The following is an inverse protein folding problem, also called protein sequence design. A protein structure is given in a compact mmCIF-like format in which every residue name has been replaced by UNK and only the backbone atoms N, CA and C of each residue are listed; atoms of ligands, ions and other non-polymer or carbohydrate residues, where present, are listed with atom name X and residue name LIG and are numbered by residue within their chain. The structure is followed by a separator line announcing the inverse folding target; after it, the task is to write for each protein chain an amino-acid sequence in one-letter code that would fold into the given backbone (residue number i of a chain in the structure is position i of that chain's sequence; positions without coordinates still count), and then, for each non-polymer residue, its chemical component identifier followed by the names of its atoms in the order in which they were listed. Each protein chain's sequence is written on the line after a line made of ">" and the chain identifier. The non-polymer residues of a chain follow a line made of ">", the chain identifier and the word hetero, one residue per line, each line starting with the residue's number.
data_IF_045399342833
#
_entry.id   IF_045399342833
#
_cell.length_a   1.000
_cell.length_b   1.000
_cell.length_c   1.000
_cell.angle_alpha   90.00
_cell.angle_beta   90.00
_cell.angle_gamma   90.00
#
_symmetry.space_group_name_H-M   'P 1'
#
loop_
_entity.id
_entity.type
_entity.pdbx_description
1 polymer ?
#
# COMPACT_ATOMS: atom_id res chain seq x y z
N UNK A 1 14.29 -11.79 13.28
CA UNK A 1 12.42 -11.77 13.85
C UNK A 1 12.10 -11.57 12.57
N UNK A 2 10.90 -12.88 12.43
CA UNK A 2 9.69 -12.83 11.05
C UNK A 2 9.12 -11.15 10.95
N UNK A 3 8.89 -10.73 10.10
CA UNK A 3 8.29 -9.55 8.99
C UNK A 3 6.91 -10.19 9.32
N UNK A 4 6.16 -9.26 9.70
CA UNK A 4 4.34 -9.11 9.71
C UNK A 4 3.89 -8.05 8.71
N UNK A 5 2.71 -8.68 8.06
CA UNK A 5 1.80 -7.60 7.14
C UNK A 5 0.18 -7.55 8.18
N UNK A 6 0.22 -6.49 8.68
CA UNK A 6 -1.42 -5.89 8.19
C UNK A 6 -1.94 -4.95 7.69
N UNK A 7 -3.17 -5.18 7.41
CA UNK A 7 -4.23 -4.11 6.32
C UNK A 7 -5.26 -4.05 7.54
N UNK A 8 -5.42 -4.24 8.65
CA UNK A 8 -6.11 -4.01 9.42
C UNK A 8 -6.42 -2.50 10.09
N UNK A 9 -6.84 -1.76 9.18
CA UNK A 9 -7.11 -0.01 9.59
C UNK A 9 -7.26 0.51 8.26
N UNK A 10 -8.22 1.84 8.18
CA UNK A 10 -8.61 2.49 7.65
C UNK A 10 -7.90 2.36 6.37
N UNK A 11 -8.46 2.64 4.88
CA UNK A 11 -8.15 2.14 3.44
C UNK A 11 -7.52 0.61 3.38
N UNK A 12 -6.88 0.35 4.34
CA UNK A 12 -6.32 -1.56 4.58
C UNK A 12 -6.73 -2.02 3.16
N UNK A 13 -5.81 -2.68 2.41
CA UNK A 13 -5.80 -4.04 1.46
C UNK A 13 -4.49 -4.43 1.32
N UNK A 14 -4.49 -5.31 1.24
CA UNK A 14 -3.51 -6.53 1.12
C UNK A 14 -3.63 -7.64 2.23
N UNK A 15 -3.41 -8.83 1.34
CA UNK A 15 -3.65 -10.34 2.40
C UNK A 15 -2.34 -11.16 1.94
N UNK A 16 -1.46 -11.45 3.14
CA UNK A 16 -0.26 -11.82 3.37
C UNK A 16 -0.70 -13.30 2.78
N UNK A 17 -0.07 -13.89 2.02
CA UNK A 17 -0.16 -15.26 1.67
C UNK A 17 0.90 -16.08 1.88
N UNK A 18 2.22 -15.51 2.07
CA UNK A 18 3.12 -16.50 2.60
C UNK A 18 4.36 -15.80 2.80
N UNK A 19 5.28 -16.52 3.31
CA UNK A 19 6.80 -15.89 3.81
C UNK A 19 8.10 -16.84 3.89
N UNK A 20 8.63 -16.72 2.49
CA UNK A 20 9.70 -17.89 2.60
C UNK A 20 10.86 -16.33 3.31
N UNK A 21 11.58 -17.38 4.36
CA UNK A 21 12.18 -17.10 5.26
C UNK A 21 13.47 -17.33 4.93
N UNK A 22 13.86 -18.32 3.74
CA UNK A 22 15.42 -18.31 2.80
C UNK A 22 15.21 -17.25 2.10
N UNK A 23 14.30 -16.66 1.30
CA UNK A 23 14.85 -15.93 -0.02
C UNK A 23 14.66 -14.45 0.80
N UNK A 24 13.86 -13.79 1.55
CA UNK A 24 13.77 -13.02 2.33
C UNK A 24 12.35 -12.71 1.94
N UNK A 25 11.48 -13.30 1.34
CA UNK A 25 10.43 -12.44 0.47
C UNK A 25 8.74 -12.64 0.96
N UNK A 26 7.86 -11.75 1.25
CA UNK A 26 7.06 -12.00 1.46
C UNK A 26 5.73 -12.00 0.29
N UNK A 27 4.86 -12.93 0.21
CA UNK A 27 4.04 -12.48 -0.90
C UNK A 27 2.42 -12.29 -0.41
N UNK A 28 2.47 -11.65 -1.54
CA UNK A 28 1.00 -10.55 -1.09
C UNK A 28 -0.02 -10.62 -2.08
N UNK A 29 -1.52 -10.52 -1.90
CA UNK A 29 -2.57 -10.42 -2.97
C UNK A 29 -3.42 -8.92 -2.65
N UNK A 30 -4.27 -8.61 -3.47
CA UNK A 30 -4.57 -7.47 -3.43
C UNK A 30 -6.02 -7.97 -3.32
N UNK A 31 -7.17 -7.64 -2.49
CA UNK A 31 -8.46 -7.82 -2.39
C UNK A 31 -9.13 -7.08 -3.53
N UNK A 32 -10.05 -7.54 -4.57
CA UNK A 32 -10.91 -7.13 -5.40
C UNK A 32 -11.91 -6.29 -4.48
N UNK A 33 -12.30 -4.97 -5.17
CA UNK A 33 -13.46 -3.96 -4.55
C UNK A 33 -15.22 -4.73 -4.65
N UNK A 34 -15.90 -4.05 -3.99
CA UNK A 34 -17.71 -4.53 -4.04
C UNK A 34 -17.62 -5.02 -5.34
N UNK A 35 -18.74 -5.77 -5.96
CA UNK A 35 -18.97 -6.04 -7.27
C UNK A 35 -19.99 -4.65 -7.94
N UNK A 36 -19.35 -4.19 -9.11
CA UNK A 36 -20.04 -2.90 -9.47
C UNK A 36 -20.27 -3.28 -10.87
N UNK A 37 -22.19 -3.25 -10.58
CA UNK A 37 -23.26 -3.82 -11.35
C UNK A 37 -23.01 -2.78 -12.94
N UNK A 38 -22.61 -1.26 -12.89
CA UNK A 38 -22.40 -0.46 -13.94
C UNK A 38 -21.75 -1.09 -15.37
N UNK A 39 -20.37 -1.16 -14.55
CA UNK A 39 -19.28 -2.24 -15.33
C UNK A 39 -19.13 -3.81 -15.37
N UNK A 40 -20.09 -4.43 -14.73
CA UNK A 40 -20.45 -5.92 -14.70
C UNK A 40 -18.99 -6.52 -14.27
N UNK A 41 -18.13 -6.00 -13.35
CA UNK A 41 -17.01 -6.73 -12.77
C UNK A 41 -16.47 -6.33 -11.48
N UNK A 42 -15.70 -6.46 -10.62
CA UNK A 42 -15.17 -6.34 -9.63
C UNK A 42 -13.69 -5.90 -10.01
N UNK A 43 -13.06 -4.09 -9.36
CA UNK A 43 -12.60 -3.70 -9.59
C UNK A 43 -11.25 -4.25 -8.39
N UNK A 44 -9.86 -3.86 -8.81
CA UNK A 44 -8.89 -4.46 -7.81
C UNK A 44 -7.36 -3.48 -8.48
N UNK A 45 -7.00 -2.79 -7.67
CA UNK A 45 -5.70 -2.15 -7.95
C UNK A 45 -5.29 -1.38 -6.77
N UNK A 46 -5.84 -0.80 -5.38
CA UNK A 46 -5.33 0.04 -4.42
C UNK A 46 -4.87 -1.12 -3.49
N UNK A 47 -3.85 -0.74 -2.77
CA UNK A 47 -3.61 -1.43 -1.83
C UNK A 47 -2.85 -0.69 -0.85
N UNK A 48 -2.85 -0.51 0.62
CA UNK A 48 -2.29 -0.09 1.39
C UNK A 48 -2.51 -1.23 2.63
N UNK A 49 -1.04 -1.99 3.17
CA UNK A 49 -0.49 -2.37 4.10
C UNK A 49 0.53 -1.81 4.99
N UNK A 50 0.78 -2.55 6.25
CA UNK A 50 1.99 -2.11 7.18
C UNK A 50 3.07 -3.44 7.17
N UNK A 51 4.15 -3.40 6.99
CA UNK A 51 4.95 -4.14 7.16
C UNK A 51 5.41 -3.79 8.36
N UNK A 52 6.06 -4.90 9.46
CA UNK A 52 6.53 -4.89 11.04
C UNK A 52 7.73 -5.29 11.24
N UNK A 53 8.29 -5.19 11.95
CA UNK A 53 9.49 -5.90 12.66
C UNK A 53 10.32 -6.19 10.75
N UNK A 54 10.85 -4.88 10.26
CA UNK A 54 11.52 -5.34 9.61
C UNK A 54 13.01 -5.72 9.49
N UNK A 55 13.25 -6.80 8.62
CA UNK A 55 15.11 -7.50 9.01
C UNK A 55 15.64 -6.44 8.18
N UNK A 56 16.73 -6.63 9.52
CA UNK A 56 18.32 -6.02 8.38
C UNK A 56 18.56 -6.31 7.02
N UNK A 57 18.32 -7.11 6.86
CA UNK A 57 18.84 -7.70 5.32
C UNK A 57 17.30 -7.04 4.37
N UNK A 58 18.05 -6.28 3.08
CA UNK A 58 16.34 -6.19 2.56
C UNK A 58 15.20 -7.36 2.25
N UNK A 59 14.11 -7.13 2.41
CA UNK A 59 12.45 -7.00 2.00
C UNK A 59 11.86 -7.40 0.96
N UNK A 60 12.15 -8.41 -0.03
CA UNK A 60 11.31 -8.44 -1.15
C UNK A 60 10.11 -8.15 -0.63
N UNK A 61 9.04 -8.01 -1.02
CA UNK A 61 7.61 -7.76 -1.07
C UNK A 61 7.02 -7.80 -2.44
N UNK A 62 6.40 -9.07 -3.12
CA UNK A 62 5.66 -9.23 -4.19
C UNK A 62 3.87 -9.43 -4.18
N UNK A 63 3.59 -8.32 -5.07
CA UNK A 63 2.35 -8.28 -5.17
C UNK A 63 1.64 -9.67 -6.20
N UNK A 64 1.53 -10.71 -5.69
CA UNK A 64 1.19 -11.75 -6.50
C UNK A 64 -0.01 -11.83 -7.90
N UNK A 65 -1.27 -11.06 -7.63
CA UNK A 65 -2.22 -11.10 -8.91
C UNK A 65 -2.00 -9.58 -9.08
N UNK A 66 -0.95 -8.96 -9.45
CA UNK A 66 -1.15 -7.40 -9.66
C UNK A 66 -1.49 -7.66 -11.48
N UNK A 67 -1.02 -8.58 -12.15
CA UNK A 67 -1.42 -8.88 -13.26
C UNK A 67 -2.56 -9.30 -13.68
N UNK A 68 -3.59 -9.39 -12.16
CA UNK A 68 -4.79 -9.43 -12.53
C UNK A 68 -5.88 -8.57 -12.33
N UNK A 69 -5.17 -7.19 -12.21
CA UNK A 69 -5.73 -5.81 -11.75
C UNK A 69 -6.46 -5.08 -12.76
N UNK A 70 -7.10 -4.20 -12.54
CA UNK A 70 -8.52 -3.46 -13.70
C UNK A 70 -7.58 -2.52 -14.59
N UNK A 71 -5.72 -2.42 -14.41
CA UNK A 71 -5.31 -1.40 -14.76
C UNK A 71 -4.20 -1.46 -14.99
N UNK A 72 -3.63 -3.00 -15.76
CA UNK A 72 -2.21 -3.78 -16.02
C UNK A 72 -1.35 -2.58 -16.21
N UNK A 73 -1.55 -2.38 -17.52
CA UNK A 73 -0.83 -0.46 -17.70
C UNK A 73 -0.09 0.40 -16.98
N UNK A 74 -1.07 0.34 -15.61
CA UNK A 74 -0.65 1.48 -14.88
C UNK A 74 0.67 0.99 -13.86
N UNK A 75 0.96 -0.30 -14.13
CA UNK A 75 2.10 -0.55 -13.31
C UNK A 75 3.05 -0.41 -14.22
N UNK A 76 3.46 -0.34 -15.21
CA UNK A 76 4.36 0.38 -16.33
C UNK A 76 5.05 1.95 -15.59
N UNK A 77 6.52 1.52 -15.30
CA UNK A 77 6.99 2.58 -14.53
C UNK A 77 6.25 2.95 -12.80
N UNK A 78 5.50 2.45 -12.82
CA UNK A 78 4.81 2.90 -11.66
C UNK A 78 6.19 2.64 -10.23
N UNK A 79 5.82 3.28 -9.38
CA UNK A 79 6.10 2.83 -7.79
C UNK A 79 5.81 3.18 -7.03
N UNK A 80 6.07 2.57 -5.46
CA UNK A 80 5.18 2.32 -4.91
C UNK A 80 5.47 2.92 -3.45
N UNK A 81 4.33 3.48 -3.54
CA UNK A 81 4.62 4.29 -2.23
C UNK A 81 4.71 4.18 -0.73
N UNK A 82 5.74 4.58 0.01
CA UNK A 82 6.29 4.10 0.89
C UNK A 82 6.28 4.81 1.81
N UNK A 83 5.89 5.03 3.11
CA UNK A 83 6.19 5.83 4.69
C UNK A 83 6.83 5.22 6.10
N UNK A 84 7.24 5.83 6.67
CA UNK A 84 7.52 5.08 8.01
C UNK A 84 6.49 6.02 9.40
N UNK A 85 6.04 6.80 9.42
CA UNK A 85 5.29 8.06 9.72
C UNK A 85 3.85 7.92 9.55
N UNK A 86 3.34 7.63 8.56
CA UNK A 86 2.26 7.51 7.93
C UNK A 86 2.03 9.07 7.51
N UNK A 87 2.72 10.12 7.35
CA UNK A 87 2.78 11.79 6.86
C UNK A 87 3.51 11.96 5.85
N UNK A 88 5.17 11.39 5.82
CA UNK A 88 5.88 11.72 4.65
C UNK A 88 5.31 10.44 3.97
N UNK A 89 5.42 11.15 2.24
CA UNK A 89 5.51 9.23 1.30
C UNK A 89 6.33 9.61 0.67
N UNK A 90 7.23 8.68 0.04
CA UNK A 90 8.34 8.57 -0.48
C UNK A 90 8.29 7.54 -1.58
N UNK A 91 8.66 7.29 -2.63
CA UNK A 91 8.74 6.35 -3.99
C UNK A 91 9.68 5.16 -3.34
N UNK A 92 9.38 3.72 -3.45
CA UNK A 92 10.42 2.92 -3.43
C UNK A 92 11.31 2.77 -5.30
N UNK A 93 12.27 3.28 -5.11
CA UNK A 93 13.15 3.46 -6.02
C UNK A 93 13.16 1.65 -7.12
N UNK A 94 13.32 0.75 -6.52
CA UNK A 94 13.40 -0.46 -6.00
C UNK A 94 11.82 -0.89 -6.86
N UNK A 95 10.82 -0.42 -6.88
CA UNK A 95 9.49 -0.92 -7.45
C UNK A 95 9.77 -1.55 -9.31
N UNK A 96 9.26 -2.69 -9.30
CA UNK A 96 9.21 -3.29 -10.31
C UNK A 96 7.83 -4.33 -10.99
N UNK A 97 7.25 -3.83 -12.08
CA UNK A 97 6.46 -5.01 -12.53
C UNK A 97 7.28 -6.08 -13.23
N UNK A 98 6.77 -7.10 -13.21
CA UNK A 98 7.85 -8.39 -14.11
C UNK A 98 6.71 -9.88 -14.30
N UNK A 99 6.99 -10.26 -14.60
CA UNK A 99 5.87 -11.71 -14.98
C UNK A 99 4.07 -11.51 -14.30
N UNK A 100 3.75 -10.66 -14.46
CA UNK A 100 2.45 -10.38 -14.05
C UNK A 100 2.56 -10.09 -11.95
N UNK A 101 3.82 -10.01 -11.95
CA UNK A 101 4.18 -9.46 -10.43
C UNK A 101 4.55 -8.05 -10.56
N UNK A 102 4.28 -7.90 -9.42
CA UNK A 102 4.51 -5.92 -8.86
C UNK A 102 5.57 -6.54 -7.24
N UNK A 103 7.02 -6.20 -7.66
CA UNK A 103 7.82 -6.42 -6.48
C UNK A 103 8.73 -5.11 -6.43
N UNK A 104 8.30 -5.26 -5.01
CA UNK A 104 9.14 -4.36 -4.19
C UNK A 104 10.05 -4.82 -3.42
N UNK A 105 11.55 -4.07 -3.24
CA UNK A 105 12.29 -4.24 -2.28
C UNK A 105 12.23 -3.27 -0.97
N UNK A 106 12.15 -3.49 -0.04
CA UNK A 106 12.39 -2.70 1.35
C UNK A 106 13.34 -3.21 2.03
N UNK A 107 14.59 -1.65 1.96
CA UNK A 107 15.67 -1.81 2.53
C UNK A 107 15.53 -0.42 3.94
N UNK A 108 16.22 -1.85 4.93
CA UNK A 108 15.52 -0.86 6.16
C UNK A 108 16.84 0.33 6.82
N UNK A 109 17.75 0.42 5.91
CA UNK A 109 19.01 1.83 5.76
C UNK A 109 18.17 2.77 5.12
N UNK A 110 17.93 2.46 4.20
CA UNK A 110 17.08 3.16 2.90
C UNK A 110 15.96 4.37 3.79
N UNK A 111 15.25 3.37 4.68
CA UNK A 111 14.03 3.88 5.40
C UNK A 111 14.26 4.49 6.54
N UNK A 112 15.34 4.85 6.69
CA UNK A 112 15.97 5.73 7.93
C UNK A 112 16.38 4.92 8.93
N UNK A 113 16.38 3.53 9.18
CA UNK A 113 16.89 2.14 10.11
C UNK A 113 15.11 1.82 11.13
N UNK A 114 14.12 2.27 10.14
CA UNK A 114 12.82 2.18 10.48
C UNK A 114 12.73 0.63 10.88
N UNK A 115 11.71 -0.13 12.19
CA UNK A 115 11.44 -0.72 11.98
C UNK A 115 9.72 -1.45 11.17
N UNK A 116 9.57 -0.47 10.99
CA UNK A 116 7.87 -0.29 10.35
C UNK A 116 7.97 0.64 9.15
N UNK A 117 7.20 0.11 8.10
CA UNK A 117 6.64 0.68 6.97
C UNK A 117 5.42 0.70 6.49
N UNK A 118 4.76 1.75 5.63
CA UNK A 118 3.60 1.29 5.38
C UNK A 118 3.56 1.61 3.43
N UNK A 119 2.94 0.27 2.90
CA UNK A 119 2.95 0.77 1.55
C UNK A 119 1.78 0.68 0.74
N UNK A 120 1.44 1.59 -0.47
CA UNK A 120 0.55 2.34 -0.46
C UNK A 120 0.33 2.06 -2.10
N UNK A 121 -0.68 2.21 -2.78
CA UNK A 121 -0.49 2.76 -4.05
C UNK A 121 -0.46 3.88 -4.47
N UNK A 122 -0.81 5.22 -3.52
CA UNK A 122 -0.88 6.43 -3.40
C UNK A 122 -1.03 6.63 -2.06
N UNK A 123 0.02 7.84 -1.45
CA UNK A 123 -0.55 8.45 -0.46
C UNK A 123 -1.71 8.71 0.14
N UNK A 124 -2.21 8.09 1.00
CA UNK A 124 -3.17 7.52 1.93
C UNK A 124 -4.17 8.69 2.21
N UNK A 125 -5.28 9.28 1.87
CA UNK A 125 -5.90 10.18 2.63
C UNK A 125 -7.05 9.44 3.33
N UNK A 126 -6.95 9.29 4.84
CA UNK A 126 -7.77 8.94 5.61
C UNK A 126 -8.88 9.61 5.59
N UNK A 127 -10.34 8.76 6.83
CA UNK A 127 -11.21 9.58 7.25
C UNK A 127 -11.16 10.11 8.52
N UNK A 128 -10.05 10.15 9.13
CA UNK A 128 -9.58 10.89 10.21
C UNK A 128 -9.54 12.16 9.30
N UNK A 129 -8.46 12.17 8.28
CA UNK A 129 -8.26 13.32 8.04
C UNK A 129 -8.94 14.23 7.19
N UNK A 130 -10.23 13.45 6.95
CA UNK A 130 -11.76 13.94 6.26
C UNK A 130 -12.11 14.49 7.25
N UNK A 131 -12.79 14.21 8.22
CA UNK A 131 -13.45 14.48 9.12
C UNK A 131 -12.58 15.81 9.85
N UNK A 132 -11.52 16.04 9.95
CA UNK A 132 -10.56 17.18 10.46
C UNK A 132 -10.99 18.16 9.18
N UNK A 133 -10.03 17.58 8.18
CA UNK A 133 -10.94 18.80 7.25
C UNK A 133 -12.08 19.64 7.28
N UNK A 134 -13.16 18.60 6.98
CA UNK A 134 -14.07 19.10 7.03
C UNK A 134 -14.67 20.25 8.43
N UNK A 135 -14.45 19.70 9.47
CA UNK A 135 -14.20 20.22 10.25
C UNK A 135 -13.62 21.43 10.62
N UNK A 136 -12.32 21.64 10.36
CA UNK A 136 -11.79 23.10 9.70
C UNK A 136 -12.13 24.09 8.43
N UNK A 137 -13.38 23.43 7.42
CA UNK A 137 -13.82 24.06 6.99
C UNK A 137 -15.11 24.72 7.24
N UNK A 138 -15.91 23.95 8.07
CA UNK A 138 -17.36 24.46 8.76
C UNK A 138 -16.48 25.45 9.85
N UNK A 139 -15.26 25.77 10.69
CA UNK A 139 -15.35 27.04 10.84
C UNK A 139 -15.10 28.35 10.08
N UNK A 140 -15.15 28.16 8.64
CA UNK A 140 -15.15 29.12 7.89
C UNK A 140 -16.81 29.56 7.82
N UNK A 141 -16.93 31.43 8.48
CA UNK A 141 -18.21 31.92 7.63
C UNK A 141 -19.22 31.95 5.95
N UNK A 142 -17.80 31.31 5.17
CA UNK A 142 -17.90 31.22 3.82
C UNK A 142 -18.74 29.68 3.55
N UNK A 143 -18.46 28.85 4.77
CA UNK A 143 -18.79 27.41 4.01
C UNK A 143 -19.87 27.22 5.28
N UNK A 144 -20.67 25.72 4.91
CA UNK A 144 -22.10 25.36 5.21
C UNK A 144 -21.81 23.84 5.29
N UNK A 145 -21.37 23.42 6.11
CA UNK A 145 -21.41 21.97 6.73
C UNK A 145 -22.68 21.56 7.16
N UNK A 146 -23.44 20.28 6.35
CA UNK A 146 -24.52 19.52 6.54
C UNK A 146 -24.53 18.16 7.01
#
# INVERSE_FOLDING_TARGET
>A
QTPRLSSCFDSGNGVLEAYDAAAHEMRVSIRPDPYTEVDGRAHMQWFHFKVSNLPASPLRVVITNAGECSYIEGWEDYRCAVSTDRRSWTRIAATEYADGELRMTLDRDELGGADAAWLAYFAPHSYEQNMALVARAGASALARVR
#
